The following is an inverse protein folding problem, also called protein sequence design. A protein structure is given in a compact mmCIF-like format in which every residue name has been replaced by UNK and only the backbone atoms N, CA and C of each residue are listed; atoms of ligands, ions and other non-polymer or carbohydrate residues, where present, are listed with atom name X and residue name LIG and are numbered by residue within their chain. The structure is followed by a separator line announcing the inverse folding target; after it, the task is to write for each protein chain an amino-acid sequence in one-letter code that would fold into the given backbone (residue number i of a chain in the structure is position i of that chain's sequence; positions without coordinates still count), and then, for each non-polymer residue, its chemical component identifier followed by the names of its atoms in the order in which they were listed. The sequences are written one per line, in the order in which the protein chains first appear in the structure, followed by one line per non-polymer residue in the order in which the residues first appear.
data_IF_332089827855
#
_entry.id   IF_332089827855
#
_cell.length_a   1.000
_cell.length_b   1.000
_cell.length_c   1.000
_cell.angle_alpha   90.00
_cell.angle_beta   90.00
_cell.angle_gamma   90.00
#
_symmetry.space_group_name_H-M   'P 1'
#
loop_
_entity.id
_entity.type
_entity.pdbx_description
1 polymer ?
#
# COMPACT_ATOMS: atom_id res chain seq x y z
N UNK A 1 -69.35 -53.02 -28.74
CA UNK A 1 -68.18 -53.62 -29.15
C UNK A 1 -67.17 -52.87 -29.63
N UNK A 2 -66.35 -51.95 -28.62
CA UNK A 2 -65.03 -52.04 -29.50
C UNK A 2 -64.09 -51.17 -28.08
N UNK A 3 -63.29 -51.67 -28.03
CA UNK A 3 -61.99 -51.66 -27.01
C UNK A 3 -60.81 -50.86 -27.68
N UNK A 4 -60.63 -49.59 -26.38
CA UNK A 4 -59.13 -48.79 -26.18
C UNK A 4 -59.05 -47.94 -25.20
N UNK A 5 -57.95 -49.32 -25.02
CA UNK A 5 -57.10 -48.70 -23.86
C UNK A 5 -56.40 -47.53 -23.85
N UNK A 6 -56.16 -46.65 -22.90
CA UNK A 6 -54.87 -45.55 -22.77
C UNK A 6 -54.93 -45.24 -21.50
N UNK A 7 -54.26 -45.71 -20.88
CA UNK A 7 -53.00 -45.43 -20.21
C UNK A 7 -52.93 -44.19 -19.50
N UNK A 8 -52.81 -44.23 -17.97
CA UNK A 8 -52.69 -43.18 -17.00
C UNK A 8 -52.00 -42.23 -17.62
N UNK A 9 -51.84 -40.94 -17.07
CA UNK A 9 -50.88 -39.49 -16.99
C UNK A 9 -51.83 -38.49 -16.37
N UNK A 10 -51.44 -38.63 -14.93
CA UNK A 10 -51.92 -37.57 -13.98
C UNK A 10 -50.27 -37.03 -14.09
N UNK A 11 -50.25 -36.31 -14.84
CA UNK A 11 -48.83 -35.11 -14.60
C UNK A 11 -49.12 -33.96 -13.38
N UNK A 12 -48.19 -34.52 -12.08
CA UNK A 12 -48.13 -33.42 -11.02
C UNK A 12 -47.43 -32.61 -12.12
N UNK A 13 -47.97 -31.56 -12.08
CA UNK A 13 -47.50 -29.92 -12.12
C UNK A 13 -46.39 -29.94 -11.18
N UNK A 14 -45.12 -30.34 -11.34
CA UNK A 14 -44.06 -29.57 -10.74
C UNK A 14 -44.17 -28.08 -11.18
N UNK A 15 -44.84 -27.49 -10.60
CA UNK A 15 -44.35 -25.89 -10.09
C UNK A 15 -42.71 -26.17 -9.67
N UNK A 16 -41.90 -26.26 -10.58
CA UNK A 16 -40.78 -25.39 -9.61
C UNK A 16 -40.80 -24.03 -10.04
N UNK A 17 -40.90 -23.78 -8.74
CA UNK A 17 -40.46 -22.42 -8.26
C UNK A 17 -38.96 -22.12 -8.69
N UNK A 18 -38.62 -21.50 -9.79
CA UNK A 18 -37.33 -20.66 -9.94
C UNK A 18 -37.06 -19.76 -9.26
N UNK A 19 -36.45 -20.27 -8.37
CA UNK A 19 -35.93 -19.19 -7.14
C UNK A 19 -34.77 -18.09 -8.12
N UNK A 20 -35.42 -16.68 -8.66
CA UNK A 20 -34.78 -15.85 -9.57
C UNK A 20 -33.29 -15.61 -7.87
N UNK A 21 -32.13 -16.25 -8.14
CA UNK A 21 -31.25 -15.73 -7.71
C UNK A 21 -31.18 -14.36 -8.16
N UNK A 22 -31.95 -13.21 -8.21
CA UNK A 22 -30.77 -11.38 -8.40
C UNK A 22 -30.68 -11.55 -6.98
N UNK A 23 -29.00 -12.06 -7.29
CA UNK A 23 -28.29 -11.44 -8.25
C UNK A 23 -27.47 -9.96 -7.49
N UNK A 24 -26.76 -10.18 -6.58
CA UNK A 24 -25.59 -9.31 -6.24
C UNK A 24 -25.91 -7.55 -6.94
N UNK A 25 -26.63 -6.86 -6.52
CA UNK A 25 -26.94 -5.21 -7.48
C UNK A 25 -24.98 -5.34 -7.65
N UNK A 26 -25.07 -5.26 -9.34
CA UNK A 26 -24.10 -4.93 -9.94
C UNK A 26 -24.16 -3.61 -9.74
N UNK A 27 -22.88 -2.99 -9.38
CA UNK A 27 -22.82 -1.30 -9.21
C UNK A 27 -21.70 -1.01 -9.65
N UNK A 28 -22.00 -0.05 -11.15
CA UNK A 28 -21.21 0.25 -11.98
C UNK A 28 -19.91 1.25 -11.76
N UNK A 29 -20.39 2.20 -10.52
CA UNK A 29 -18.90 2.74 -9.91
C UNK A 29 -18.10 2.19 -8.62
N UNK A 30 -18.71 0.77 -7.94
CA UNK A 30 -17.73 0.13 -7.33
C UNK A 30 -16.79 -0.46 -8.72
N UNK A 31 -17.30 -1.26 -10.05
CA UNK A 31 -16.44 -2.23 -10.89
C UNK A 31 -15.55 -1.19 -11.63
N UNK A 32 -15.55 0.41 -11.71
CA UNK A 32 -15.11 1.38 -12.54
C UNK A 32 -13.81 1.82 -11.35
N UNK A 33 -14.20 1.80 -9.77
CA UNK A 33 -13.38 2.67 -8.94
C UNK A 33 -12.20 1.61 -8.98
N UNK A 34 -12.43 0.01 -8.77
CA UNK A 34 -11.44 -1.15 -9.06
C UNK A 34 -10.82 -1.14 -9.95
N UNK A 35 -11.28 -1.58 -11.36
CA UNK A 35 -10.40 -0.98 -12.68
C UNK A 35 -9.57 0.24 -12.38
N UNK A 36 -10.10 1.11 -12.17
CA UNK A 36 -9.20 2.62 -11.95
C UNK A 36 -7.88 2.36 -10.87
N UNK A 37 -8.10 1.58 -9.94
CA UNK A 37 -7.27 1.21 -9.03
C UNK A 37 -6.29 0.20 -9.80
N UNK A 38 -6.67 -0.97 -10.66
CA UNK A 38 -5.89 -1.59 -10.82
C UNK A 38 -5.03 -1.38 -12.10
N UNK A 39 -5.37 -0.36 -12.65
CA UNK A 39 -4.53 0.61 -13.53
C UNK A 39 -3.55 1.56 -12.90
N UNK A 40 -3.97 2.15 -12.30
CA UNK A 40 -2.57 2.96 -11.50
C UNK A 40 -1.95 1.96 -10.73
N UNK A 41 -1.76 0.37 -10.21
CA UNK A 41 -1.10 0.00 -9.66
C UNK A 41 -0.13 -0.46 -10.81
N UNK A 42 -0.76 -1.18 -11.50
CA UNK A 42 -0.02 -1.32 -12.70
C UNK A 42 0.96 -0.26 -13.34
N UNK A 43 0.82 1.57 -13.14
CA UNK A 43 1.48 2.17 -13.61
C UNK A 43 2.71 2.13 -12.29
N UNK A 44 1.98 2.33 -11.44
CA UNK A 44 3.33 2.62 -10.05
C UNK A 44 4.26 1.36 -10.07
N UNK A 45 3.73 0.33 -10.62
CA UNK A 45 5.10 -0.72 -10.01
C UNK A 45 5.49 -1.03 -11.85
N UNK A 46 5.09 -0.52 -12.76
CA UNK A 46 6.34 -0.13 -13.77
C UNK A 46 7.03 0.67 -13.90
N UNK A 47 6.40 2.08 -13.03
CA UNK A 47 7.36 3.34 -12.50
C UNK A 47 8.68 2.76 -12.31
N UNK A 48 8.47 2.07 -10.82
CA UNK A 48 9.86 1.57 -9.68
C UNK A 48 10.28 0.58 -10.76
N UNK A 49 9.80 -0.18 -11.42
CA UNK A 49 10.43 -1.77 -12.41
C UNK A 49 11.51 -0.57 -13.21
N UNK A 50 11.12 0.56 -14.09
CA UNK A 50 11.75 0.92 -14.89
C UNK A 50 13.13 1.49 -14.25
N UNK A 51 13.27 1.96 -12.93
CA UNK A 51 14.30 2.54 -12.03
C UNK A 51 15.11 1.69 -11.41
N UNK A 52 14.68 0.93 -10.61
CA UNK A 52 15.15 -0.35 -9.91
C UNK A 52 15.33 -1.47 -10.76
N UNK A 53 14.64 -1.99 -11.04
CA UNK A 53 14.63 -3.25 -12.09
C UNK A 53 13.78 -4.15 -11.60
N UNK A 54 13.49 -4.85 -12.36
CA UNK A 54 12.40 -5.84 -11.85
C UNK A 54 12.15 -6.73 -10.60
N UNK A 55 13.57 -6.97 -10.30
CA UNK A 55 13.87 -7.66 -8.67
C UNK A 55 13.65 -6.89 -7.45
N UNK A 56 13.70 -5.62 -7.78
CA UNK A 56 13.84 -4.52 -7.03
C UNK A 56 12.68 -3.79 -6.62
N UNK A 57 11.64 -4.61 -7.19
CA UNK A 57 10.07 -4.01 -7.13
C UNK A 57 9.40 -3.92 -5.89
N UNK A 58 9.20 -3.91 -4.37
CA UNK A 58 8.86 -3.43 -3.38
C UNK A 58 7.36 -2.81 -3.39
N UNK A 59 6.85 -3.14 -2.73
CA UNK A 59 5.72 -2.49 -2.95
C UNK A 59 4.63 -2.72 -1.32
N UNK A 60 3.93 -1.55 -1.02
CA UNK A 60 3.74 -1.38 0.36
C UNK A 60 2.42 -3.22 0.18
N UNK A 61 2.19 -3.59 1.84
CA UNK A 61 1.59 -4.66 1.82
C UNK A 61 0.60 -4.74 3.23
N UNK A 62 0.20 -5.34 3.98
CA UNK A 62 -0.14 -5.75 5.15
C UNK A 62 0.34 -5.25 6.49
N UNK A 63 1.37 -5.70 6.02
CA UNK A 63 2.60 -5.47 7.26
C UNK A 63 4.39 -4.56 6.76
N UNK A 64 3.81 -4.22 5.84
CA UNK A 64 5.12 -3.20 5.07
C UNK A 64 4.57 -2.08 4.55
N UNK A 65 5.15 -1.40 5.18
CA UNK A 65 4.86 0.41 4.76
C UNK A 65 5.84 0.77 3.71
N UNK A 66 5.42 1.12 2.60
CA UNK A 66 6.78 1.39 1.68
C UNK A 66 6.48 2.41 0.76
N UNK A 67 6.85 3.82 0.98
CA UNK A 67 6.71 5.26 0.50
C UNK A 67 7.89 5.42 -0.36
N UNK A 68 7.38 5.42 -1.98
CA UNK A 68 8.48 5.85 -2.98
C UNK A 68 8.49 7.79 -2.62
N UNK A 69 9.20 8.13 -3.17
CA UNK A 69 9.63 9.94 -3.29
C UNK A 69 11.00 10.34 -4.39
N UNK A 70 10.86 11.54 -4.52
CA UNK A 70 11.94 11.93 -5.34
C UNK A 70 12.01 11.44 -6.71
N UNK A 71 10.58 11.20 -7.50
CA UNK A 71 10.40 10.70 -8.81
C UNK A 71 11.07 9.14 -8.84
N UNK A 72 10.59 8.39 -7.99
CA UNK A 72 10.63 7.28 -7.43
C UNK A 72 11.80 6.95 -6.71
N UNK A 73 13.28 7.52 -7.30
CA UNK A 73 14.42 7.24 -6.41
C UNK A 73 14.78 6.95 -5.00
N UNK A 74 13.78 7.27 -4.33
CA UNK A 74 13.84 7.14 -2.87
C UNK A 74 12.84 6.32 -2.79
N UNK A 75 12.97 5.35 -1.91
CA UNK A 75 11.79 4.26 -0.67
C UNK A 75 12.09 4.41 0.74
N UNK A 76 11.30 4.45 1.59
CA UNK A 76 11.05 4.54 2.95
C UNK A 76 10.29 2.82 3.07
N UNK A 77 11.03 1.88 3.80
CA UNK A 77 10.40 0.97 4.21
C UNK A 77 10.29 0.42 5.21
N UNK A 78 9.59 0.54 5.86
CA UNK A 78 9.07 0.01 7.28
C UNK A 78 8.55 -1.30 7.18
N UNK A 79 9.23 -2.61 7.64
CA UNK A 79 8.58 -3.98 8.23
C UNK A 79 8.36 -3.92 9.78
N UNK A 80 7.41 -4.26 9.72
CA UNK A 80 6.39 -4.25 11.21
C UNK A 80 6.70 -5.41 12.18
N UNK A 81 6.76 -6.75 11.14
CA UNK A 81 7.14 -8.12 11.63
C UNK A 81 8.56 -8.28 12.42
N UNK A 82 9.44 -7.33 11.39
CA UNK A 82 10.95 -7.23 11.72
C UNK A 82 11.48 -6.13 12.69
N UNK A 83 10.27 -5.50 12.82
CA UNK A 83 10.84 -4.36 13.54
C UNK A 83 12.10 -3.33 12.75
N UNK A 84 11.86 -3.53 11.56
CA UNK A 84 13.20 -2.77 10.51
C UNK A 84 12.92 -1.19 10.14
N UNK A 85 13.67 -0.41 9.80
CA UNK A 85 13.63 0.58 8.79
C UNK A 85 14.27 0.61 7.82
N UNK A 86 14.55 0.59 6.67
CA UNK A 86 15.00 0.47 5.57
C UNK A 86 14.85 2.09 4.58
N UNK A 87 16.43 2.19 4.45
CA UNK A 87 15.50 3.99 3.59
C UNK A 87 17.06 3.69 2.14
N UNK A 88 16.16 3.58 1.47
CA UNK A 88 16.98 3.41 0.22
C UNK A 88 16.97 4.79 -0.56
N UNK A 89 17.79 5.04 -1.37
CA UNK A 89 18.10 5.64 -2.82
C UNK A 89 18.91 4.80 -3.84
N UNK A 90 18.59 5.40 -5.08
CA UNK A 90 19.82 5.05 -6.22
C UNK A 90 19.71 6.60 -6.98
N UNK A 91 19.72 7.87 -6.56
CA UNK A 91 19.68 8.81 -7.10
C UNK A 91 21.01 8.95 -7.35
N UNK A 92 21.45 8.91 -8.43
CA UNK A 92 22.97 9.63 -8.84
C UNK A 92 23.71 10.41 -8.42
N UNK A 93 22.85 11.77 -8.27
CA UNK A 93 23.18 13.00 -7.72
C UNK A 93 22.46 12.98 -6.13
N UNK A 94 23.49 13.56 -5.01
CA UNK A 94 23.38 13.84 -4.17
C UNK A 94 22.47 12.73 -2.85
N UNK A 95 23.04 11.55 -3.20
CA UNK A 95 22.21 10.33 -2.69
C UNK A 95 22.05 10.49 -1.21
N UNK A 96 23.10 10.89 -0.39
CA UNK A 96 23.45 11.21 1.21
C UNK A 96 22.39 12.41 1.57
N UNK A 97 21.75 13.25 0.64
CA UNK A 97 20.84 14.35 0.86
C UNK A 97 19.35 13.84 0.39
N UNK A 98 19.32 13.03 -0.05
CA UNK A 98 17.76 12.03 -0.63
C UNK A 98 17.94 11.44 0.69
N UNK A 99 18.44 10.61 1.31
CA UNK A 99 18.33 9.60 2.24
C UNK A 99 17.76 10.52 3.33
N UNK A 100 18.83 12.17 3.89
CA UNK A 100 18.54 12.47 5.30
C UNK A 100 17.05 12.93 4.83
N UNK A 101 16.84 13.12 3.84
CA UNK A 101 14.94 14.18 4.44
C UNK A 101 14.10 12.67 4.21
N UNK A 102 14.58 11.40 3.60
CA UNK A 102 13.63 10.63 3.94
C UNK A 102 13.52 9.94 4.98
N UNK A 103 14.86 9.50 5.51
CA UNK A 103 14.57 9.56 6.97
C UNK A 103 14.29 10.50 7.93
N UNK A 104 13.97 11.69 8.16
CA UNK A 104 13.50 12.74 8.60
C UNK A 104 12.01 12.40 8.99
N UNK A 105 11.50 12.58 7.58
CA UNK A 105 10.24 12.73 7.37
C UNK A 105 9.63 11.32 7.76
N UNK A 106 10.60 10.18 7.39
CA UNK A 106 9.81 8.90 8.28
C UNK A 106 9.79 8.74 9.42
N UNK A 107 10.63 9.12 10.48
CA UNK A 107 10.69 9.13 11.33
C UNK A 107 9.53 10.39 12.32
N UNK A 108 9.33 10.97 11.66
CA UNK A 108 8.57 12.00 12.21
C UNK A 108 7.03 12.34 11.86
N UNK A 109 6.26 11.25 10.88
CA UNK A 109 5.14 11.39 9.70
C UNK A 109 4.20 10.64 10.62
N UNK A 110 3.03 11.78 10.36
CA UNK A 110 1.46 11.56 11.12
C UNK A 110 1.30 10.18 11.08
N UNK A 111 0.37 9.79 12.15
CA UNK A 111 -0.57 8.27 12.25
C UNK A 111 -1.74 8.58 11.24
N UNK A 112 -2.33 9.28 10.44
CA UNK A 112 -3.28 9.62 9.53
C UNK A 112 -3.05 8.81 7.83
N UNK A 113 -3.39 7.40 8.16
CA UNK A 113 -3.20 6.39 7.02
C UNK A 113 -4.28 6.81 5.80
N UNK A 114 -5.04 8.13 6.07
CA UNK A 114 -6.12 8.11 5.04
C UNK A 114 -5.53 9.59 4.11
N UNK A 115 -4.53 9.90 4.67
CA UNK A 115 -3.81 11.30 3.91
C UNK A 115 -2.73 10.96 3.11
N UNK A 116 -2.45 9.69 3.43
CA UNK A 116 -1.08 9.36 2.41
C UNK A 116 -1.33 8.18 1.44
N UNK A 117 -0.95 8.44 -0.46
CA UNK A 117 -0.83 7.50 -0.50
C UNK A 117 0.21 6.85 -1.48
N UNK A 118 0.17 5.50 -0.58
CA UNK A 118 1.46 4.72 -0.92
C UNK A 118 1.63 4.15 -2.12
N UNK A 119 0.59 4.63 -3.40
CA UNK A 119 0.96 3.90 -4.94
C UNK A 119 1.22 4.76 -5.69
N UNK A 120 1.81 6.25 -5.05
CA UNK A 120 2.44 6.99 -5.72
C UNK A 120 3.66 7.69 -4.96
N UNK A 121 4.62 8.42 -6.04
CA UNK A 121 5.74 9.26 -5.41
C UNK A 121 5.54 10.69 -5.10
N UNK A 122 4.30 10.99 -5.24
CA UNK A 122 3.80 12.25 -4.21
C UNK A 122 4.26 12.35 -2.48
N UNK A 123 4.57 13.61 -2.48
CA UNK A 123 5.19 13.59 -0.97
C UNK A 123 4.65 14.64 0.06
N UNK A 124 3.48 13.77 0.11
CA UNK A 124 2.33 13.74 0.88
C UNK A 124 2.42 13.60 2.53
N UNK A 125 3.50 12.98 2.65
CA UNK A 125 3.88 12.88 4.68
C UNK A 125 3.85 14.53 4.96
N UNK A 126 3.18 14.08 6.12
CA UNK A 126 2.89 15.69 7.04
C UNK A 126 4.04 14.95 8.34
N UNK A 127 4.60 16.04 8.52
CA UNK A 127 5.29 16.37 9.60
C UNK A 127 4.46 16.28 10.94
N UNK A 128 4.22 15.27 11.91
CA UNK A 128 3.52 15.40 13.30
C UNK A 128 4.02 15.92 14.53
N UNK A 129 3.72 16.46 15.20
CA UNK A 129 4.15 16.66 16.39
C UNK A 129 4.11 15.41 17.49
N UNK A 130 2.96 14.36 16.75
CA UNK A 130 3.06 13.19 17.68
C UNK A 130 3.47 12.20 16.66
N UNK A 131 4.68 11.91 16.33
CA UNK A 131 4.94 10.83 15.11
C UNK A 131 4.17 9.48 15.33
N UNK A 132 4.07 9.01 14.63
CA UNK A 132 3.35 7.18 14.26
C UNK A 132 4.59 6.70 15.00
N UNK A 133 5.70 6.95 14.77
CA UNK A 133 6.84 6.04 15.16
C UNK A 133 7.25 6.60 16.34
N UNK A 134 6.42 7.25 17.16
CA UNK A 134 7.66 7.67 18.68
C UNK A 134 7.19 6.64 19.32
N UNK A 135 8.27 6.77 20.38
CA UNK A 135 8.59 5.12 21.43
C UNK A 135 8.60 4.06 20.72
N UNK A 136 8.57 3.48 19.87
CA UNK A 136 9.18 2.62 18.58
C UNK A 136 10.14 2.72 18.20
N UNK A 137 10.96 3.56 18.00
CA UNK A 137 12.66 3.99 17.37
C UNK A 137 13.08 5.06 18.25
N UNK A 138 14.03 4.61 18.97
CA UNK A 138 15.12 5.44 19.40
C UNK A 138 16.48 6.10 18.69
N UNK A 139 16.79 7.13 18.90
CA UNK A 139 17.61 7.54 18.30
C UNK A 139 19.41 6.71 18.84
N UNK A 140 20.45 6.96 18.13
CA UNK A 140 21.53 6.53 18.67
C UNK A 140 22.31 6.94 20.63
N UNK A 141 21.32 7.67 21.06
CA UNK A 141 21.62 8.16 22.35
C UNK A 141 20.30 7.71 23.13
N UNK A 142 19.90 6.55 22.59
CA UNK A 142 18.38 5.86 23.11
C UNK A 142 17.74 6.74 23.48
N UNK A 143 17.34 7.90 22.98
CA UNK A 143 15.96 8.99 23.02
C UNK A 143 15.17 8.40 22.39
N UNK A 144 13.51 8.79 22.32
CA UNK A 144 12.35 8.65 21.15
C UNK A 144 12.41 10.04 20.64
N UNK A 145 12.03 10.08 19.61
CA UNK A 145 12.36 11.15 18.25
C UNK A 145 10.80 11.45 17.85
N UNK A 146 10.91 12.98 18.33
CA UNK A 146 9.50 13.93 17.63
C UNK A 146 9.72 15.16 17.50
N UNK A 147 11.48 15.45 17.40
CA UNK A 147 11.62 16.98 16.77
C UNK A 147 12.38 16.61 16.36
N UNK A 148 12.33 17.46 14.78
CA UNK A 148 13.32 17.74 13.84
C UNK A 148 14.25 18.06 14.02
N UNK A 149 14.74 18.77 14.77
CA UNK A 149 16.49 18.71 15.63
C UNK A 149 16.68 17.41 15.68
N UNK A 150 16.39 16.65 16.54
CA UNK A 150 16.82 15.62 16.83
C UNK A 150 16.60 14.26 15.78
N UNK A 151 15.47 14.10 14.93
CA UNK A 151 15.62 13.61 13.35
C UNK A 151 16.78 13.69 13.02
N UNK A 152 16.86 15.07 12.67
CA UNK A 152 18.11 15.80 11.62
C UNK A 152 19.45 15.37 12.17
N UNK A 153 19.63 15.12 13.34
CA UNK A 153 21.04 14.63 14.24
C UNK A 153 20.42 13.08 13.99
N UNK A 154 20.17 12.14 14.72
CA UNK A 154 20.08 10.73 13.98
C UNK A 154 20.32 10.84 12.40
N UNK A 155 19.76 11.08 11.72
CA UNK A 155 19.90 10.94 10.24
C UNK A 155 21.06 11.19 9.85
N UNK A 156 22.09 12.29 10.39
CA UNK A 156 23.29 12.60 10.14
C UNK A 156 24.35 11.94 10.53
N UNK A 157 24.05 11.31 11.75
CA UNK A 157 24.67 10.47 12.13
C UNK A 157 24.81 8.76 11.43
N UNK A 158 23.43 8.61 11.20
CA UNK A 158 23.29 7.16 10.57
C UNK A 158 24.57 7.35 9.25
N UNK A 159 24.20 8.26 8.66
CA UNK A 159 24.74 8.82 6.50
C UNK A 159 26.33 9.13 7.46
N UNK A 160 27.05 8.76 8.10
CA UNK A 160 28.24 9.01 9.05
C UNK A 160 28.49 7.42 8.88
N UNK A 161 27.86 6.56 8.77
CA UNK A 161 27.96 5.24 10.02
C UNK A 161 27.89 4.23 9.06
N UNK A 162 27.65 4.41 7.38
CA UNK A 162 27.19 3.87 6.46
C UNK A 162 28.42 3.59 5.40
#
# INVERSE_FOLDING_TARGET
MKKYLALALIAPLLISCSTTKKGDTYNEAWVKDTNGFDILMGQFAHNIENIWGFKEVVIAGPKDYVKYTDQYQTRSHINFDDGTITIETIAGTEPAAHLRRAIIKTLLMGDDPSSVDLYSDVDDITISKEPFLYGQVVDNTGQPIRWEGRASNFADYLLKTV
#
